data_IF_693638674286
#
_entry.id   IF_693638674286
#
_cell.length_a   1.000
_cell.length_b   1.000
_cell.length_c   1.000
_cell.angle_alpha   90.00
_cell.angle_beta   90.00
_cell.angle_gamma   90.00
#
_symmetry.space_group_name_H-M   'P 1'
#
loop_
_entity.id
_entity.type
_entity.pdbx_description
1 polymer ?
#
# COMPACT_ATOMS: atom_id res chain seq x y z
N UNK A 1 17.76 39.38 -15.19
CA UNK A 1 18.27 39.21 -13.36
C UNK A 1 17.03 38.49 -12.97
N UNK A 2 17.43 37.20 -12.61
CA UNK A 2 16.20 36.52 -11.45
C UNK A 2 16.43 36.98 -10.08
N UNK A 3 15.37 37.20 -9.33
CA UNK A 3 15.43 37.69 -8.48
C UNK A 3 15.94 36.70 -6.86
N UNK A 4 16.87 37.38 -5.90
CA UNK A 4 17.71 37.37 -5.48
C UNK A 4 17.00 35.92 -4.37
N UNK A 5 15.53 35.45 -4.38
CA UNK A 5 14.45 34.65 -3.59
C UNK A 5 14.66 33.64 -4.28
N UNK A 6 14.32 34.10 -6.05
CA UNK A 6 14.27 32.60 -6.89
C UNK A 6 15.59 31.29 -6.61
N UNK A 7 16.95 32.30 -6.53
CA UNK A 7 18.09 31.60 -6.88
C UNK A 7 18.07 30.60 -5.12
N UNK A 8 17.86 31.09 -3.99
CA UNK A 8 18.04 30.55 -2.86
C UNK A 8 17.31 28.98 -2.94
N UNK A 9 15.64 28.93 -3.65
CA UNK A 9 14.66 28.46 -3.41
C UNK A 9 15.14 26.92 -4.36
N UNK A 10 15.73 27.20 -5.81
CA UNK A 10 16.66 26.35 -6.33
C UNK A 10 17.31 25.32 -5.47
N UNK A 11 18.37 26.17 -4.85
CA UNK A 11 19.79 25.68 -4.38
C UNK A 11 19.05 24.45 -2.90
N UNK A 12 17.82 24.89 -2.18
CA UNK A 12 17.20 24.42 -1.28
C UNK A 12 16.24 22.99 -1.61
N UNK A 13 15.89 22.74 -3.36
CA UNK A 13 15.46 22.29 -3.73
C UNK A 13 16.60 20.78 -4.30
N UNK A 14 17.68 21.04 -4.67
CA UNK A 14 18.69 20.94 -4.79
C UNK A 14 18.91 19.85 -3.74
N UNK A 15 19.38 20.61 -2.82
CA UNK A 15 20.16 19.65 -1.43
C UNK A 15 19.07 19.23 -0.60
N UNK A 16 17.36 19.55 -0.56
CA UNK A 16 16.74 18.42 -0.52
C UNK A 16 16.82 17.01 -0.93
N UNK A 17 16.91 17.03 -2.56
CA UNK A 17 16.93 16.19 -3.85
C UNK A 17 18.43 15.09 -3.29
N UNK A 18 19.46 15.33 -3.07
CA UNK A 18 20.83 15.34 -2.87
C UNK A 18 20.64 14.37 -1.90
N UNK A 19 19.65 15.28 -0.39
CA UNK A 19 19.70 14.28 1.05
C UNK A 19 18.49 13.23 0.50
N UNK A 20 18.14 13.40 -0.16
CA UNK A 20 16.73 12.00 -0.09
C UNK A 20 17.42 10.78 -0.98
N UNK A 21 17.94 11.01 -2.14
CA UNK A 21 18.57 10.20 -2.67
C UNK A 21 19.51 9.62 -2.10
N UNK A 22 20.80 10.21 -1.39
CA UNK A 22 21.32 10.03 -0.51
C UNK A 22 20.77 8.69 0.61
N UNK A 23 20.00 8.92 1.56
CA UNK A 23 18.56 8.12 2.08
C UNK A 23 18.34 7.08 1.49
N UNK A 24 18.02 7.48 0.47
CA UNK A 24 17.31 6.03 -0.16
C UNK A 24 18.20 5.64 -1.50
N UNK A 25 19.03 4.63 -0.65
CA UNK A 25 19.88 4.43 -1.76
C UNK A 25 19.27 2.87 -2.60
N UNK A 26 19.72 3.29 -4.10
CA UNK A 26 18.92 2.32 -4.90
C UNK A 26 19.10 0.73 -4.67
N UNK A 27 20.30 0.68 -4.39
CA UNK A 27 20.33 -0.61 -3.56
C UNK A 27 19.49 -1.65 -2.40
N UNK A 28 18.54 -0.69 -2.14
CA UNK A 28 17.56 -0.91 -1.09
C UNK A 28 16.41 -1.67 -1.52
N UNK A 29 16.25 -1.12 -2.80
CA UNK A 29 14.87 -1.66 -3.28
C UNK A 29 15.45 -3.08 -4.22
N UNK A 30 16.53 -3.03 -4.97
CA UNK A 30 17.03 -4.47 -5.42
C UNK A 30 16.95 -5.53 -3.98
N UNK A 31 17.58 -4.99 -3.18
CA UNK A 31 17.76 -5.98 -1.70
C UNK A 31 16.46 -6.67 -1.30
N UNK A 32 15.22 -5.81 -1.82
CA UNK A 32 13.71 -6.44 -1.28
C UNK A 32 13.44 -7.31 -1.99
N UNK A 33 13.63 -6.94 -3.92
CA UNK A 33 13.73 -7.98 -4.31
C UNK A 33 13.51 -9.58 -4.74
N UNK A 34 15.13 -9.23 -4.15
CA UNK A 34 15.88 -10.38 -3.84
C UNK A 34 15.68 -11.43 -3.08
N UNK A 35 15.63 -10.30 -1.38
CA UNK A 35 15.03 -11.22 -0.16
C UNK A 35 13.45 -12.23 -0.73
N UNK A 36 12.61 -11.47 -1.36
CA UNK A 36 11.64 -11.73 -1.57
C UNK A 36 11.06 -12.66 -2.52
N UNK A 37 12.45 -12.55 -3.39
CA UNK A 37 12.17 -14.20 -4.21
C UNK A 37 12.76 -15.01 -3.65
N UNK A 38 13.98 -14.89 -2.35
CA UNK A 38 14.16 -15.87 -2.16
C UNK A 38 13.30 -16.88 -0.85
N UNK A 39 12.34 -16.01 -0.35
CA UNK A 39 11.13 -16.11 0.65
C UNK A 39 10.18 -17.23 0.20
N UNK A 40 9.67 -16.73 -1.45
CA UNK A 40 8.77 -17.17 -2.35
C UNK A 40 9.59 -18.58 -2.69
N UNK A 41 10.43 -18.87 -3.31
CA UNK A 41 11.46 -19.97 -3.90
C UNK A 41 11.68 -20.90 -2.75
N UNK A 42 11.85 -20.36 -1.07
CA UNK A 42 11.93 -21.27 -0.20
C UNK A 42 10.28 -21.86 0.05
N UNK A 43 9.50 -20.96 0.13
CA UNK A 43 8.32 -21.63 0.64
C UNK A 43 7.57 -22.81 -0.51
N UNK A 44 8.18 -22.35 -1.96
CA UNK A 44 7.64 -23.31 -2.57
C UNK A 44 8.32 -24.76 -2.81
N UNK A 45 9.50 -24.43 -2.50
CA UNK A 45 10.45 -25.57 -2.15
C UNK A 45 9.53 -26.22 -0.83
N UNK A 46 9.50 -26.19 -0.01
CA UNK A 46 8.31 -26.44 1.58
C UNK A 46 7.05 -26.81 1.23
N UNK A 47 6.66 -26.49 0.27
CA UNK A 47 5.44 -26.99 -0.28
C UNK A 47 5.13 -28.43 -1.23
N UNK A 48 6.45 -28.27 -2.19
CA UNK A 48 6.61 -29.53 -2.72
C UNK A 48 7.18 -30.35 -2.11
N UNK A 49 7.91 -30.54 -1.23
CA UNK A 49 8.56 -31.38 -0.20
C UNK A 49 7.34 -32.03 0.48
N UNK A 50 6.15 -31.14 1.28
CA UNK A 50 4.77 -31.87 2.15
C UNK A 50 4.12 -32.43 1.14
N UNK A 51 3.81 -32.20 -0.20
CA UNK A 51 3.02 -32.59 -1.57
C UNK A 51 3.37 -34.12 -1.56
N UNK A 52 4.94 -34.89 -1.65
CA UNK A 52 5.27 -36.20 -1.96
C UNK A 52 5.20 -36.98 -0.90
N UNK A 53 4.37 -36.23 0.36
CA UNK A 53 4.06 -37.17 1.80
C UNK A 53 2.64 -37.70 2.41
N UNK A 54 1.55 -37.37 1.13
CA UNK A 54 0.31 -37.47 1.33
C UNK A 54 -0.46 -36.46 2.22
N UNK A 55 -0.38 -35.41 1.78
CA UNK A 55 -1.36 -34.20 2.35
C UNK A 55 -1.15 -32.49 1.50
N UNK A 56 -2.48 -32.78 0.63
CA UNK A 56 -2.61 -31.44 0.50
C UNK A 56 -2.49 -30.17 1.06
N UNK A 57 -0.56 -29.69 0.87
CA UNK A 57 -0.68 -28.44 1.80
C UNK A 57 -1.44 -27.23 1.79
N UNK A 58 -1.68 -26.68 2.03
CA UNK A 58 -2.45 -25.27 1.86
C UNK A 58 -2.25 -24.62 1.66
N UNK A 59 -1.06 -23.94 1.65
CA UNK A 59 -0.40 -23.06 -0.02
C UNK A 59 -0.27 -23.67 -1.26
N UNK A 60 -0.80 -24.89 -1.84
CA UNK A 60 -0.90 -25.50 -3.12
C UNK A 60 -1.83 -24.79 -3.90
N UNK A 61 -3.20 -24.25 -2.99
CA UNK A 61 -3.75 -22.95 -4.15
C UNK A 61 -3.38 -21.76 -4.28
N UNK A 62 -2.24 -21.15 -4.18
CA UNK A 62 -1.31 -19.97 -4.22
C UNK A 62 -1.07 -20.16 -5.70
N UNK A 63 -1.48 -19.20 -6.70
CA UNK A 63 -1.18 -19.32 -7.88
C UNK A 63 -0.10 -18.65 -8.51
N UNK A 64 0.22 -17.75 -7.42
CA UNK A 64 1.06 -16.32 -7.75
C UNK A 64 1.21 -15.33 -6.27
N UNK A 65 2.17 -14.14 -6.49
CA UNK A 65 2.26 -13.61 -5.63
C UNK A 65 3.29 -12.38 -6.08
N UNK A 66 2.69 -10.98 -5.62
CA UNK A 66 3.10 -9.75 -5.54
C UNK A 66 4.12 -9.50 -4.68
N UNK A 67 5.23 -8.42 -4.68
CA UNK A 67 5.41 -7.31 -3.87
C UNK A 67 4.78 -6.10 -4.07
N UNK A 68 4.18 -5.41 -3.37
CA UNK A 68 3.52 -4.41 -3.43
C UNK A 68 3.70 -3.04 -2.67
N UNK A 69 3.01 -2.28 -2.31
CA UNK A 69 3.09 -0.79 -1.48
C UNK A 69 4.89 -0.34 -1.62
N UNK A 70 5.10 0.08 -0.94
CA UNK A 70 6.29 1.36 -0.58
C UNK A 70 7.30 0.96 -1.50
N UNK A 71 7.63 -0.34 -1.53
CA UNK A 71 8.91 -0.71 -2.43
C UNK A 71 8.71 -0.41 -3.85
N UNK A 72 7.48 -1.51 -4.38
CA UNK A 72 7.07 -1.13 -5.88
C UNK A 72 6.61 0.25 -6.28
N UNK A 73 6.11 0.64 -5.08
CA UNK A 73 6.19 2.73 -5.57
C UNK A 73 7.34 3.81 -5.33
N UNK A 74 8.38 2.94 -5.60
CA UNK A 74 9.39 3.51 -4.82
C UNK A 74 9.80 4.68 -4.10
N UNK A 75 9.10 4.21 -2.71
CA UNK A 75 8.52 4.88 -1.60
C UNK A 75 9.36 4.35 -0.43
N UNK A 76 9.81 3.72 -0.52
CA UNK A 76 11.04 2.67 0.45
C UNK A 76 12.19 3.61 0.88
N UNK A 77 11.81 4.03 2.12
CA UNK A 77 12.89 4.18 2.85
C UNK A 77 13.64 3.19 3.95
N UNK A 78 14.73 3.10 3.92
CA UNK A 78 15.76 1.58 4.96
C UNK A 78 15.09 1.56 5.78
N UNK A 79 15.38 0.74 6.35
CA UNK A 79 14.65 0.70 8.24
C UNK A 79 13.62 1.01 8.76
N UNK A 80 12.87 2.06 7.33
CA UNK A 80 11.81 2.31 8.25
C UNK A 80 10.00 1.46 6.98
N UNK A 81 10.72 1.27 6.07
CA UNK A 81 9.56 0.44 5.06
C UNK A 81 9.34 -0.91 5.42
N UNK A 82 8.65 -1.62 4.74
CA UNK A 82 8.53 -2.97 4.69
C UNK A 82 7.97 -2.96 3.33
N UNK A 83 8.42 -4.76 2.68
CA UNK A 83 8.34 -5.14 1.50
C UNK A 83 6.56 -5.71 2.01
N UNK A 84 5.53 -5.37 0.96
CA UNK A 84 4.01 -5.40 0.77
C UNK A 84 3.90 -6.71 0.31
N UNK A 85 4.32 -8.32 0.92
CA UNK A 85 3.68 -9.23 0.23
C UNK A 85 2.76 -9.99 -0.14
N UNK A 86 1.69 -9.91 -1.28
CA UNK A 86 1.07 -10.34 -1.65
C UNK A 86 0.33 -12.10 -1.89
N UNK A 87 0.22 -13.31 -1.87
CA UNK A 87 0.03 -14.28 -2.03
C UNK A 87 -1.16 -14.43 -3.02
N UNK A 88 -1.66 -14.94 -3.70
CA UNK A 88 -2.90 -14.84 -4.83
C UNK A 88 -3.26 -16.27 -4.87
N UNK A 89 -4.81 -16.37 -4.17
CA UNK A 89 -5.29 -17.47 -4.74
C UNK A 89 -6.62 -17.51 -6.21
N UNK A 90 -6.99 -18.37 -7.09
CA UNK A 90 -8.11 -18.08 -8.29
C UNK A 90 -8.94 -18.95 -7.08
N UNK A 91 -10.82 -17.67 -7.20
CA UNK A 91 -11.54 -18.02 -6.72
C UNK A 91 -12.38 -17.53 -7.71
N UNK A 92 -13.54 -19.00 -8.07
CA UNK A 92 -14.49 -18.52 -9.30
C UNK A 92 -15.69 -17.75 -8.60
N UNK A 93 -16.14 -16.87 -9.08
CA UNK A 93 -16.79 -15.94 -8.22
C UNK A 93 -18.40 -17.12 -8.20
N UNK A 94 -18.87 -17.61 -8.98
CA UNK A 94 -20.08 -18.57 -8.15
C UNK A 94 -19.83 -19.44 -7.32
N UNK A 95 -18.41 -19.70 -6.77
CA UNK A 95 -18.05 -20.71 -5.31
C UNK A 95 -17.62 -19.48 -4.27
N UNK A 96 -17.96 -18.35 -4.22
CA UNK A 96 -18.46 -17.30 -3.10
C UNK A 96 -19.95 -17.19 -2.96
N UNK A 97 -20.36 -18.13 -2.06
CA UNK A 97 -21.58 -18.14 -1.40
C UNK A 97 -21.39 -17.53 -0.06
N UNK A 98 -22.17 -16.31 0.24
CA UNK A 98 -22.46 -15.95 2.18
C UNK A 98 -22.21 -17.47 2.87
N UNK A 99 -22.77 -18.53 2.55
CA UNK A 99 -22.59 -19.87 3.58
C UNK A 99 -21.23 -19.88 3.57
N UNK A 100 -20.49 -20.18 2.79
CA UNK A 100 -18.83 -20.65 2.36
C UNK A 100 -18.13 -19.57 2.95
N UNK A 101 -18.12 -18.16 3.73
CA UNK A 101 -17.40 -16.99 4.13
C UNK A 101 -16.52 -17.32 5.08
N UNK A 102 -17.14 -18.16 6.16
CA UNK A 102 -16.12 -18.64 7.26
C UNK A 102 -15.17 -20.23 6.66
N UNK A 103 -15.62 -20.47 5.27
CA UNK A 103 -14.31 -21.64 5.10
C UNK A 103 -13.50 -20.64 4.67
N UNK A 104 -13.88 -19.71 3.52
CA UNK A 104 -12.58 -18.56 3.10
C UNK A 104 -11.53 -18.25 4.01
N UNK A 105 -12.45 -17.53 4.52
CA UNK A 105 -11.72 -17.20 6.10
C UNK A 105 -10.48 -18.11 7.02
N UNK A 106 -11.49 -19.46 7.06
CA UNK A 106 -9.83 -20.69 7.64
C UNK A 106 -9.06 -20.25 6.66
N UNK A 107 -9.57 -20.59 5.49
CA UNK A 107 -8.60 -21.17 4.12
C UNK A 107 -7.73 -19.78 4.11
N UNK A 108 -7.82 -18.38 4.22
CA UNK A 108 -6.82 -17.07 4.39
C UNK A 108 -6.08 -17.78 5.58
N UNK A 109 -6.83 -18.09 7.18
CA UNK A 109 -5.86 -18.05 8.21
C UNK A 109 -4.81 -20.02 7.82
N UNK A 110 -5.43 -20.43 7.72
CA UNK A 110 -4.44 -21.79 7.86
C UNK A 110 -3.14 -21.76 6.31
N UNK A 111 -3.36 -21.02 5.53
CA UNK A 111 -2.35 -20.42 4.55
C UNK A 111 -0.74 -19.42 5.14
N UNK A 112 -1.34 -18.47 6.21
CA UNK A 112 -0.78 -17.55 6.92
C UNK A 112 -0.54 -18.47 7.81
N UNK A 113 -1.04 -19.66 8.50
CA UNK A 113 -0.49 -20.33 9.68
C UNK A 113 0.45 -21.64 9.65
N UNK A 114 0.35 -21.70 8.06
CA UNK A 114 1.77 -22.89 7.24
C UNK A 114 3.00 -21.84 6.62
N UNK A 115 2.40 -20.69 6.10
CA UNK A 115 3.65 -19.65 5.92
C UNK A 115 4.60 -19.65 7.24
N UNK A 116 3.66 -19.29 8.13
CA UNK A 116 4.87 -18.98 9.76
C UNK A 116 5.26 -20.34 10.26
N UNK A 117 4.55 -21.25 9.98
CA UNK A 117 5.62 -22.73 10.46
C UNK A 117 6.35 -22.98 9.59
N UNK A 118 6.37 -22.87 8.34
CA UNK A 118 7.37 -22.72 7.56
C UNK A 118 8.99 -21.85 7.17
N UNK A 119 8.41 -20.97 7.64
CA UNK A 119 9.37 -19.59 8.35
C UNK A 119 9.81 -20.01 9.80
N UNK A 120 9.50 -20.46 10.05
CA UNK A 120 9.67 -20.85 11.77
C UNK A 120 10.86 -22.26 11.70
N UNK A 121 10.07 -22.82 10.37
CA UNK A 121 11.26 -24.08 10.95
C UNK A 121 12.50 -23.82 9.40
N UNK A 122 12.45 -22.67 8.61
CA UNK A 122 13.31 -22.80 8.08
C UNK A 122 14.59 -22.23 8.90
N UNK A 123 13.77 -20.92 9.94
CA UNK A 123 14.77 -20.81 10.92
C UNK A 123 15.32 -21.50 11.80
N UNK A 124 15.06 -22.41 12.41
CA UNK A 124 15.67 -23.58 13.11
C UNK A 124 16.16 -24.57 12.22
N UNK A 125 16.39 -24.70 10.88
CA UNK A 125 16.72 -25.48 10.17
C UNK A 125 18.25 -24.92 9.77
N UNK A 126 18.43 -23.62 9.25
CA UNK A 126 19.49 -22.89 9.61
C UNK A 126 19.94 -22.25 10.55
N UNK A 127 19.79 -22.27 11.66
CA UNK A 127 20.28 -21.95 13.01
C UNK A 127 20.38 -20.35 12.68
N UNK A 128 19.35 -19.42 12.55
CA UNK A 128 19.92 -18.26 12.37
C UNK A 128 19.27 -17.45 13.22
N UNK A 129 19.85 -16.39 13.78
CA UNK A 129 18.73 -15.10 14.02
C UNK A 129 18.44 -13.95 13.30
N UNK A 130 18.85 -14.15 12.08
CA UNK A 130 18.44 -12.96 10.66
C UNK A 130 17.09 -13.55 10.31
N UNK A 131 16.51 -14.51 10.63
CA UNK A 131 15.27 -14.76 10.41
C UNK A 131 14.26 -14.35 11.67
N UNK A 132 13.21 -13.60 11.75
CA UNK A 132 11.91 -13.52 12.87
C UNK A 132 10.78 -13.26 12.25
N UNK A 133 9.61 -13.62 13.41
CA UNK A 133 8.57 -13.42 13.18
C UNK A 133 8.15 -11.99 14.17
N UNK A 134 7.42 -10.98 13.70
CA UNK A 134 7.57 -9.98 14.57
C UNK A 134 6.40 -9.72 14.88
N UNK A 135 5.29 -10.19 13.95
CA UNK A 135 3.95 -10.44 14.42
C UNK A 135 2.82 -11.25 13.70
N UNK A 136 1.88 -11.69 14.58
CA UNK A 136 1.28 -12.83 13.83
C UNK A 136 -0.30 -12.54 13.99
N UNK A 137 -1.16 -12.12 12.91
CA UNK A 137 -2.76 -11.73 13.05
C UNK A 137 -3.69 -12.97 12.29
N UNK A 138 -4.69 -12.78 12.52
CA UNK A 138 -5.65 -13.45 11.66
C UNK A 138 -5.72 -13.65 10.03
N UNK A 139 -5.23 -12.52 9.71
CA UNK A 139 -5.33 -11.52 8.28
C UNK A 139 -3.76 -11.23 8.00
N UNK A 140 -2.68 -11.17 9.03
CA UNK A 140 -1.69 -10.71 8.39
C UNK A 140 -0.23 -11.57 9.01
N UNK A 141 0.92 -11.33 8.66
CA UNK A 141 1.99 -11.88 9.00
C UNK A 141 3.11 -10.93 8.96
N UNK A 142 3.78 -10.50 10.11
CA UNK A 142 5.01 -9.58 9.66
C UNK A 142 5.85 -10.62 10.25
N UNK A 143 7.28 -10.49 9.23
CA UNK A 143 8.10 -11.09 9.62
C UNK A 143 9.25 -9.88 8.98
N UNK A 144 10.81 -10.39 9.82
CA UNK A 144 12.09 -10.18 9.45
C UNK A 144 12.66 -10.80 8.60
N UNK A 145 13.32 -10.85 7.52
CA UNK A 145 14.07 -11.77 6.59
C UNK A 145 15.23 -11.01 6.46
N UNK A 146 16.20 -12.05 6.80
CA UNK A 146 17.57 -11.13 6.54
C UNK A 146 18.25 -9.72 6.60
N UNK A 147 17.72 -8.89 7.33
CA UNK A 147 17.56 -7.44 7.45
C UNK A 147 16.50 -6.67 7.36
N UNK A 148 15.48 -7.28 6.69
CA UNK A 148 14.71 -6.44 5.78
C UNK A 148 13.33 -7.14 6.30
N UNK A 149 12.21 -6.00 6.61
CA UNK A 149 10.99 -6.43 7.08
C UNK A 149 10.08 -6.70 6.38
N UNK A 150 9.29 -7.64 6.42
CA UNK A 150 8.39 -8.29 4.95
C UNK A 150 6.66 -8.45 5.95
N UNK A 151 5.46 -7.76 5.38
CA UNK A 151 4.28 -7.41 5.66
C UNK A 151 3.44 -8.76 5.13
N UNK A 152 3.49 -9.95 5.05
CA UNK A 152 2.77 -10.76 4.36
C UNK A 152 1.37 -11.26 4.11
N UNK A 153 0.64 -10.37 3.38
CA UNK A 153 -0.91 -11.19 3.86
C UNK A 153 -1.63 -12.28 2.54
N UNK A 154 -2.35 -12.88 2.31
CA UNK A 154 -3.09 -13.32 1.42
C UNK A 154 -5.10 -13.01 0.72
N UNK A 155 -4.66 -13.01 -0.49
CA UNK A 155 -5.44 -12.24 -1.26
C UNK A 155 -6.20 -13.67 -2.03
N UNK A 156 -7.61 -13.45 -2.07
CA UNK A 156 -8.37 -14.19 -3.44
C UNK A 156 -8.87 -13.10 -4.83
N UNK A 157 -8.47 -13.78 -5.75
CA UNK A 157 -8.84 -12.65 -7.01
C UNK A 157 -9.58 -13.42 -8.06
N UNK A 158 -10.60 -12.78 -8.48
CA UNK A 158 -11.44 -13.51 -9.29
C UNK A 158 -10.78 -14.10 -10.69
N UNK A 159 -10.84 -13.35 -11.52
CA UNK A 159 -9.43 -13.58 -12.22
C UNK A 159 -7.98 -14.13 -12.16
N UNK A 160 -7.70 -15.15 -13.05
CA UNK A 160 -5.70 -15.42 -12.29
C UNK A 160 -5.39 -14.32 -13.48
N UNK A 161 -4.71 -13.85 -12.47
CA UNK A 161 -3.54 -12.45 -13.15
C UNK A 161 -2.25 -13.13 -13.44
N UNK A 162 -1.68 -13.39 -14.87
CA UNK A 162 -0.44 -13.66 -15.49
C UNK A 162 0.53 -13.25 -14.78
N UNK A 163 0.71 -12.25 -15.03
CA UNK A 163 1.72 -11.62 -14.50
C UNK A 163 2.45 -11.34 -13.10
N UNK A 164 1.69 -12.14 -12.45
CA UNK A 164 1.74 -12.49 -11.08
C UNK A 164 2.23 -14.27 -10.58
N UNK A 165 1.70 -14.63 -11.91
CA UNK A 165 1.93 -16.20 -11.27
C UNK A 165 3.29 -16.68 -11.37
N UNK A 166 3.36 -18.23 -10.38
CA UNK A 166 5.05 -18.17 -10.03
C UNK A 166 5.81 -18.53 -11.27
N UNK A 167 5.52 -18.92 -12.66
CA UNK A 167 6.23 -19.53 -13.29
C UNK A 167 5.47 -18.28 -14.80
N UNK A 168 5.19 -17.02 -14.62
CA UNK A 168 5.28 -16.12 -14.94
C UNK A 168 7.06 -15.91 -16.06
N UNK A 169 7.49 -15.30 -15.30
CA UNK A 169 8.84 -15.21 -15.48
C UNK A 169 9.96 -16.48 -15.61
N UNK A 170 11.24 -16.52 -16.49
CA UNK A 170 12.19 -17.30 -16.20
C UNK A 170 12.90 -17.17 -15.42
N UNK A 171 13.43 -17.76 -15.11
CA UNK A 171 14.53 -18.07 -13.98
C UNK A 171 14.52 -18.05 -12.53
N UNK A 172 13.49 -18.76 -11.95
CA UNK A 172 13.25 -18.73 -10.46
C UNK A 172 12.82 -17.38 -9.78
N UNK A 173 12.80 -16.28 -10.84
CA UNK A 173 12.19 -15.02 -10.36
C UNK A 173 10.59 -15.21 -10.23
N UNK A 174 9.99 -14.82 -8.92
CA UNK A 174 8.56 -14.65 -8.88
C UNK A 174 7.93 -13.49 -8.05
N UNK A 175 8.98 -12.56 -8.13
CA UNK A 175 8.56 -10.95 -7.49
C UNK A 175 9.69 -10.13 -8.34
N UNK A 176 9.42 -8.84 -9.42
CA UNK A 176 10.09 -8.04 -9.68
C UNK A 176 9.84 -6.80 -9.79
N UNK A 177 10.36 -5.62 -10.04
CA UNK A 177 9.78 -4.24 -10.41
C UNK A 177 9.03 -4.14 -11.60
N UNK A 178 8.06 -3.87 -11.27
CA UNK A 178 7.01 -3.52 -12.35
C UNK A 178 7.51 -2.47 -13.63
N UNK A 179 7.89 -2.42 -14.75
CA UNK A 179 7.35 -1.46 -15.76
C UNK A 179 6.31 -0.27 -15.42
N UNK A 180 6.14 1.23 -15.87
CA UNK A 180 5.53 1.85 -15.84
C UNK A 180 4.28 0.87 -16.73
N UNK A 181 5.03 0.55 -17.94
CA UNK A 181 3.40 0.08 -18.89
C UNK A 181 2.61 -1.33 -18.24
N UNK A 182 3.62 -2.58 -17.44
CA UNK A 182 3.35 -3.16 -16.53
C UNK A 182 2.24 -3.33 -15.68
N UNK A 183 2.65 -1.76 -14.97
CA UNK A 183 1.59 -1.39 -14.03
C UNK A 183 0.34 -1.24 -14.58
N UNK A 184 0.50 -0.22 -15.49
CA UNK A 184 -1.11 -0.08 -16.34
C UNK A 184 -1.36 -1.00 -17.10
N UNK A 185 -0.70 -2.34 -17.42
CA UNK A 185 -1.54 -3.30 -17.94
C UNK A 185 -2.49 -4.20 -16.49
N UNK A 186 -1.63 -4.13 -15.70
CA UNK A 186 -2.49 -4.54 -14.49
C UNK A 186 -3.26 -3.72 -13.21
N UNK A 187 -3.02 -2.59 -14.07
CA UNK A 187 -4.26 -1.35 -13.29
C UNK A 187 -5.45 -1.73 -14.01
N UNK A 188 -5.96 -2.23 -15.21
CA UNK A 188 -7.02 -1.83 -16.07
C UNK A 188 -7.46 -3.39 -15.87
N UNK A 189 -6.65 -4.58 -15.32
CA UNK A 189 -7.51 -5.99 -15.26
C UNK A 189 -7.61 -5.55 -13.63
N UNK A 190 -7.25 -4.80 -12.92
CA UNK A 190 -7.87 -4.57 -11.33
C UNK A 190 -8.78 -3.93 -11.57
N UNK A 191 -9.35 -2.41 -12.30
CA UNK A 191 -10.25 -1.92 -12.69
C UNK A 191 -10.87 -2.59 -12.75
N UNK A 192 -11.09 -3.59 -13.82
CA UNK A 192 -12.17 -4.33 -14.29
C UNK A 192 -12.70 -5.57 -12.99
N UNK A 193 -11.79 -5.86 -12.47
CA UNK A 193 -12.22 -6.99 -11.39
C UNK A 193 -12.53 -6.30 -10.09
N UNK A 194 -12.47 -5.11 -9.95
CA UNK A 194 -12.83 -4.65 -8.94
C UNK A 194 -14.41 -4.38 -8.20
N UNK A 195 -15.40 -4.32 -9.58
CA UNK A 195 -16.63 -4.30 -9.60
C UNK A 195 -16.94 -5.37 -8.81
N UNK A 196 -16.61 -6.85 -8.64
CA UNK A 196 -16.80 -7.51 -8.75
C UNK A 196 -16.76 -7.64 -7.19
N UNK A 197 -15.41 -7.45 -6.08
CA UNK A 197 -14.97 -7.44 -4.56
C UNK A 197 -16.21 -6.25 -4.56
N UNK A 198 -16.45 -5.44 -4.75
CA UNK A 198 -17.42 -4.15 -4.15
C UNK A 198 -19.01 -5.12 -4.26
N UNK A 199 -18.98 -5.37 -4.66
CA UNK A 199 -20.37 -5.93 -5.09
C UNK A 199 -20.88 -6.81 -4.04
N UNK A 200 -19.66 -8.13 -3.61
CA UNK A 200 -19.95 -8.92 -2.71
C UNK A 200 -19.47 -7.84 -1.63
N UNK A 201 -19.16 -6.66 -1.18
CA UNK A 201 -18.60 -6.44 0.45
C UNK A 201 -20.33 -5.74 0.40
N UNK A 202 -21.14 -5.27 -0.69
CA UNK A 202 -22.35 -4.45 -0.52
C UNK A 202 -23.41 -5.52 -0.25
N UNK A 203 -23.31 -7.07 -0.27
CA UNK A 203 -24.34 -7.60 -0.44
C UNK A 203 -23.63 -8.76 1.34
N UNK A 204 -22.46 -8.29 1.52
CA UNK A 204 -23.39 -8.64 2.99
C UNK A 204 -23.77 -7.72 3.86
N UNK A 205 -24.92 -8.45 4.56
CA UNK A 205 -25.61 -7.79 5.44
C UNK A 205 -25.58 -7.07 6.56
N UNK A 206 -25.40 -5.76 6.97
CA UNK A 206 -25.17 -4.81 7.55
C UNK A 206 -24.97 -5.15 8.83
N UNK A 207 -25.29 -6.39 9.36
CA UNK A 207 -24.99 -7.45 10.72
C UNK A 207 -24.12 -7.86 10.50
N UNK A 208 -23.89 -7.87 9.75
CA UNK A 208 -21.82 -8.79 9.54
C UNK A 208 -20.56 -7.93 9.50
N UNK A 209 -20.49 -7.40 10.18
CA UNK A 209 -19.65 -6.49 10.23
C UNK A 209 -18.14 -7.23 10.42
N UNK A 210 -18.11 -8.23 10.83
CA UNK A 210 -16.88 -9.44 10.40
C UNK A 210 -16.96 -9.59 9.44
N UNK A 211 -17.55 -10.13 8.64
CA UNK A 211 -17.40 -10.87 6.90
C UNK A 211 -17.31 -9.20 6.05
N UNK A 212 -17.64 -8.34 6.38
CA UNK A 212 -17.39 -7.45 5.64
C UNK A 212 -16.04 -6.55 5.70
N UNK A 213 -15.46 -6.56 6.76
CA UNK A 213 -13.95 -6.42 7.70
C UNK A 213 -13.03 -7.50 6.40
N UNK A 214 -13.59 -8.35 6.63
CA UNK A 214 -12.29 -9.70 5.89
C UNK A 214 -12.32 -9.27 4.35
N UNK A 215 -13.76 -8.85 3.30
CA UNK A 215 -13.67 -8.26 2.46
C UNK A 215 -13.11 -7.20 2.09
N UNK A 216 -13.17 -6.13 2.97
CA UNK A 216 -12.84 -5.22 2.96
C UNK A 216 -10.94 -5.72 2.27
N UNK A 217 -10.35 -5.76 3.78
CA UNK A 217 -9.22 -6.47 4.09
C UNK A 217 -8.25 -7.26 2.88
N UNK A 218 -9.68 -8.02 1.55
CA UNK A 218 -9.18 -9.25 1.04
C UNK A 218 -9.23 -8.06 -0.23
N UNK A 219 -9.90 -7.61 -0.47
CA UNK A 219 -10.23 -6.04 -1.71
C UNK A 219 -8.88 -4.97 -1.53
N UNK A 220 -8.45 -4.31 -0.49
CA UNK A 220 -7.12 -3.94 -0.47
C UNK A 220 -5.98 -4.80 -0.81
N UNK A 221 -5.97 -5.48 -0.09
CA UNK A 221 -4.81 -6.89 -0.87
C UNK A 221 -4.81 -6.79 -2.18
N UNK A 222 -5.75 -7.44 -2.61
CA UNK A 222 -6.10 -7.68 -4.47
C UNK A 222 -5.54 -6.14 -5.15
N UNK A 223 -6.14 -5.45 -4.51
CA UNK A 223 -5.82 -4.50 -5.66
C UNK A 223 -4.72 -3.33 -5.15
N UNK A 224 -4.04 -4.32 -4.34
CA UNK A 224 -2.67 -3.45 -3.79
C UNK A 224 -2.11 -2.74 -5.03
N UNK A 225 -2.07 -3.54 -6.26
CA UNK A 225 -1.21 -2.70 -7.21
C UNK A 225 -1.71 -1.74 -8.01
N UNK A 226 -3.11 -1.20 -7.58
CA UNK A 226 -3.96 0.15 -8.02
C UNK A 226 -3.43 1.04 -7.69
N UNK A 227 -2.91 0.92 -6.06
CA UNK A 227 -2.32 2.33 -4.75
C UNK A 227 -0.85 2.28 -6.12
N UNK A 228 -0.41 1.09 -6.38
CA UNK A 228 1.33 1.54 -6.87
C UNK A 228 1.21 2.12 -7.98
N UNK A 229 0.30 1.78 -9.32
CA UNK A 229 0.07 2.61 -10.25
C UNK A 229 -0.30 4.12 -10.13
N UNK A 230 -1.07 4.39 -9.34
CA UNK A 230 -1.24 6.00 -8.96
C UNK A 230 0.00 6.66 -8.41
N UNK A 231 0.61 6.21 -7.74
CA UNK A 231 1.88 6.57 -7.00
C UNK A 231 3.19 6.33 -7.36
N UNK A 232 3.19 5.71 -8.98
CA UNK A 232 4.46 5.92 -9.58
C UNK A 232 5.14 7.34 -9.65
N UNK A 233 6.17 7.37 -9.78
CA UNK A 233 6.64 8.80 -9.84
C UNK A 233 6.56 9.23 -11.28
N UNK A 234 6.50 8.68 -12.05
CA UNK A 234 6.37 8.63 -13.61
C UNK A 234 4.85 9.07 -13.98
N UNK A 235 3.73 9.08 -13.02
CA UNK A 235 2.26 9.33 -12.92
C UNK A 235 2.25 10.71 -11.73
N UNK A 236 2.94 10.58 -10.92
CA UNK A 236 2.60 11.81 -9.52
C UNK A 236 3.63 12.93 -9.63
N UNK A 237 5.01 12.66 -10.68
CA UNK A 237 5.96 13.11 -10.75
C UNK A 237 7.02 13.03 -9.72
N UNK A 238 8.18 13.73 -10.10
CA UNK A 238 9.14 13.76 -9.02
C UNK A 238 9.12 14.39 -8.13
N UNK A 239 8.51 15.51 -7.79
CA UNK A 239 8.45 16.18 -6.70
C UNK A 239 7.30 15.88 -6.03
N UNK A 240 6.41 15.91 -6.01
CA UNK A 240 5.38 14.92 -5.20
C UNK A 240 6.22 13.58 -4.41
N UNK A 241 6.85 13.22 -5.16
CA UNK A 241 7.97 11.83 -4.67
C UNK A 241 8.55 12.00 -3.59
N UNK A 242 9.37 13.19 -3.80
CA UNK A 242 9.62 13.92 -2.81
C UNK A 242 9.62 14.44 -1.46
N UNK A 243 8.73 14.92 -1.60
CA UNK A 243 7.77 15.50 -0.56
C UNK A 243 7.30 14.12 0.26
N UNK A 244 6.58 13.17 -0.49
CA UNK A 244 6.50 12.05 0.43
C UNK A 244 6.96 11.37 1.14
N UNK A 245 8.37 11.13 0.48
CA UNK A 245 9.34 10.58 1.34
C UNK A 245 9.89 11.63 2.49
N UNK A 246 10.46 13.10 1.85
CA UNK A 246 10.87 13.85 3.36
C UNK A 246 9.63 13.30 4.44
N UNK A 247 8.33 13.91 4.43
CA UNK A 247 7.01 13.76 5.33
C UNK A 247 7.14 12.40 6.20
N UNK A 248 7.45 11.21 5.19
CA UNK A 248 7.84 9.79 5.74
C UNK A 248 8.76 9.93 6.96
N UNK A 249 10.58 10.08 6.77
CA UNK A 249 11.12 10.49 6.77
C UNK A 249 11.19 11.55 8.56
N UNK A 250 10.34 12.81 8.44
CA UNK A 250 9.90 13.65 9.21
C UNK A 250 9.44 12.79 10.30
N UNK A 251 7.82 12.24 9.84
CA UNK A 251 7.08 11.72 10.42
C UNK A 251 7.82 10.83 11.28
N UNK A 252 8.98 9.75 11.14
CA UNK A 252 9.39 8.63 12.03
C UNK A 252 10.45 9.44 12.39
N UNK A 253 11.18 10.33 12.51
CA UNK A 253 12.39 10.91 13.48
C UNK A 253 11.19 11.98 14.31
N UNK A 254 9.92 12.29 14.07
CA UNK A 254 9.23 13.03 15.58
C UNK A 254 8.79 12.07 16.01
N UNK A 255 8.80 10.84 15.88
CA UNK A 255 7.46 9.61 16.53
C UNK A 255 8.92 8.90 17.17
N UNK A 256 9.99 8.74 16.88
CA UNK A 256 10.96 7.59 17.42
C UNK A 256 10.86 7.41 18.79
N UNK A 257 10.69 8.21 19.51
CA UNK A 257 10.91 8.05 21.05
C UNK A 257 9.43 7.96 21.92
N UNK A 258 8.54 7.97 20.99
CA UNK A 258 6.99 7.33 21.23
C UNK A 258 6.78 6.13 21.53
N UNK A 259 6.05 5.90 22.65
CA UNK A 259 5.19 4.64 22.57
C UNK A 259 4.61 4.25 21.29
N UNK A 260 4.92 2.90 21.20
CA UNK A 260 4.27 2.60 19.79
C UNK A 260 2.73 2.69 20.01
N UNK A 261 1.90 2.31 20.62
CA UNK A 261 0.83 2.69 20.84
C UNK A 261 0.46 3.98 20.53
N UNK A 262 0.81 5.51 20.79
CA UNK A 262 0.53 6.98 20.45
C UNK A 262 1.63 7.15 19.25
N UNK A 263 2.62 5.95 18.70
CA UNK A 263 2.92 6.32 17.25
C UNK A 263 1.63 5.67 16.42
N UNK A 264 0.82 4.75 16.44
CA UNK A 264 -0.39 4.24 15.30
C UNK A 264 -1.30 5.41 15.71
N UNK A 265 -1.23 6.26 16.66
CA UNK A 265 -2.71 6.86 16.93
C UNK A 265 -2.58 8.49 16.57
N UNK A 266 -1.48 8.68 16.41
CA UNK A 266 -0.99 10.10 16.52
C UNK A 266 -0.01 10.34 14.50
N UNK A 267 0.03 9.37 13.79
CA UNK A 267 0.94 9.20 12.65
C UNK A 267 -0.39 9.36 11.80
N UNK A 268 0.15 9.95 10.28
CA UNK A 268 -0.65 9.94 9.32
C UNK A 268 -0.26 8.45 9.09
N UNK A 269 -0.87 7.60 8.20
CA UNK A 269 -0.36 6.63 7.03
C UNK A 269 -0.03 7.01 6.09
N UNK A 270 1.07 6.07 5.66
CA UNK A 270 1.80 6.09 4.41
C UNK A 270 0.63 6.17 2.87
N UNK A 271 -0.16 5.95 3.34
CA UNK A 271 -1.04 5.93 2.02
C UNK A 271 -1.77 7.57 2.04
N UNK A 272 -2.42 7.90 3.52
CA UNK A 272 -2.52 9.58 3.45
C UNK A 272 -1.54 10.54 3.29
N UNK A 273 -0.32 10.75 3.66
CA UNK A 273 0.41 11.05 3.32
C UNK A 273 0.67 11.38 2.05
N UNK A 274 0.91 9.73 1.22
CA UNK A 274 0.92 9.78 -0.39
C UNK A 274 -0.09 10.77 -1.48
N UNK A 275 -1.66 10.59 -0.68
CA UNK A 275 -2.79 11.34 -1.34
C UNK A 275 -2.63 12.58 -0.96
N UNK A 276 -2.67 13.40 0.58
CA UNK A 276 -2.23 14.63 0.74
C UNK A 276 -1.21 15.31 -0.28
N UNK A 277 -0.25 14.85 -0.33
CA UNK A 277 0.79 15.41 -1.21
C UNK A 277 0.60 15.38 -2.33
N UNK A 278 -0.23 14.37 -3.45
CA UNK A 278 -0.87 14.79 -4.70
C UNK A 278 -1.79 15.38 -4.82
N UNK A 279 -2.49 15.43 -4.05
CA UNK A 279 -3.60 16.89 -4.06
C UNK A 279 -3.27 18.30 -4.28
N UNK A 280 -2.28 18.34 -2.95
CA UNK A 280 -1.67 19.21 -2.17
C UNK A 280 -0.53 20.16 -4.51
N UNK A 281 -0.20 19.18 -4.92
CA UNK A 281 0.01 19.76 -5.82
C UNK A 281 -0.60 19.76 -7.11
N UNK A 282 -1.70 19.10 -7.30
CA UNK A 282 -2.84 19.87 -7.92
C UNK A 282 -3.19 20.90 -7.36
N UNK A 283 -3.02 21.41 -6.29
CA UNK A 283 -3.88 22.71 -6.00
C UNK A 283 -2.91 23.74 -5.84
N UNK A 284 -1.43 23.63 -6.28
CA UNK A 284 -0.45 24.22 -6.36
C UNK A 284 -0.72 24.64 -7.92
N UNK A 285 -0.35 23.64 -8.61
CA UNK A 285 -0.53 23.98 -9.71
C UNK A 285 -1.94 24.52 -10.64
N UNK A 286 -2.49 24.98 -9.58
CA UNK A 286 -3.67 25.60 -10.55
C UNK A 286 -3.58 27.15 -10.02
N UNK A 287 -2.71 27.32 -9.07
CA UNK A 287 -1.93 28.86 -8.51
C UNK A 287 -1.06 29.41 -9.16
N UNK A 288 -0.57 28.36 -9.77
CA UNK A 288 0.90 28.69 -10.81
C UNK A 288 1.10 28.94 -12.38
N UNK A 289 1.87 29.63 -12.77
CA UNK A 289 1.73 29.77 -14.15
C UNK A 289 1.84 28.44 -14.88
N UNK A 290 1.29 28.47 -16.17
CA UNK A 290 1.32 27.10 -16.74
C UNK A 290 2.81 27.18 -17.00
N UNK A 291 3.41 25.87 -17.47
CA UNK A 291 4.43 25.26 -17.71
C UNK A 291 5.96 25.84 -16.22
N UNK A 292 5.09 26.23 -15.42
CA UNK A 292 6.05 26.08 -13.65
C UNK A 292 5.96 24.97 -13.13
N UNK A 293 7.01 24.62 -13.32
CA UNK A 293 7.29 22.98 -12.17
C UNK A 293 6.88 23.29 -10.58
N UNK A 294 5.99 23.18 -9.78
CA UNK A 294 5.92 23.40 -8.40
C UNK A 294 6.92 21.78 -7.66
N UNK A 295 7.69 22.86 -6.83
CA UNK A 295 8.96 22.47 -6.32
C UNK A 295 8.32 21.34 -4.86
N UNK A 296 9.18 20.39 -4.65
CA UNK A 296 8.91 19.46 -3.41
C UNK A 296 8.36 20.39 -2.29
N UNK A 297 9.62 21.37 -1.84
CA UNK A 297 9.26 22.42 -0.84
C UNK A 297 8.20 23.06 -0.64
N UNK A 298 7.37 23.69 -1.87
CA UNK A 298 6.07 24.07 -1.87
C UNK A 298 5.35 22.83 -1.50
N UNK A 299 4.98 21.80 -1.85
CA UNK A 299 4.14 20.86 -1.33
C UNK A 299 4.76 20.49 0.12
N UNK A 300 5.43 20.49 0.69
CA UNK A 300 5.88 19.96 1.92
C UNK A 300 5.11 21.49 3.38
N UNK A 301 5.55 22.11 2.52
CA UNK A 301 5.28 23.63 2.98
C UNK A 301 3.43 23.95 3.38
N UNK A 302 2.87 23.49 1.95
CA UNK A 302 2.09 23.56 1.72
C UNK A 302 0.86 22.44 2.58
N UNK A 303 1.61 21.21 2.82
CA UNK A 303 1.03 20.13 3.54
C UNK A 303 1.54 20.70 5.29
N UNK A 304 2.14 21.65 5.78
CA UNK A 304 2.31 21.83 7.10
C UNK A 304 1.42 23.06 7.11
N UNK A 305 1.23 24.00 6.16
CA UNK A 305 0.22 25.11 6.09
C UNK A 305 -1.40 24.55 6.28
N UNK A 306 -1.14 23.31 5.77
CA UNK A 306 -2.95 22.70 5.77
C UNK A 306 -2.88 21.91 7.02
N UNK A 307 -1.74 21.50 8.21
CA UNK A 307 -1.77 20.66 9.36
C UNK A 307 -2.09 21.88 10.46
N UNK A 308 -1.61 22.69 10.24
CA UNK A 308 -1.59 23.81 11.34
C UNK A 308 -3.18 24.63 11.22
N UNK A 309 -3.58 24.67 10.10
CA UNK A 309 -4.97 25.19 9.87
C UNK A 309 -5.65 24.29 10.22
N UNK A 310 -5.64 22.76 10.24
CA UNK A 310 -6.48 21.51 11.04
C UNK A 310 -6.38 22.12 12.39
N UNK A 311 -5.08 22.26 12.75
CA UNK A 311 -4.94 21.99 14.60
C UNK A 311 -5.42 23.17 15.13
N UNK A 312 -5.51 24.15 14.59
CA UNK A 312 -5.77 25.43 14.71
C UNK A 312 -7.28 26.17 15.04
N UNK A 313 -8.16 24.93 14.26
CA UNK A 313 -9.48 25.04 14.54
C UNK A 313 -10.24 24.31 15.18
N UNK A 314 -9.39 23.20 15.85
CA UNK A 314 -10.05 22.61 16.67
C UNK A 314 -10.51 23.24 18.20
N UNK A 315 -9.78 24.55 18.00
CA UNK A 315 -10.30 25.41 19.35
C UNK A 315 -10.87 26.47 19.51
N UNK A 316 -11.70 26.81 18.25
CA UNK A 316 -12.84 28.14 17.49
C UNK A 316 -13.77 27.23 17.44
N UNK A 317 -15.00 27.49 17.83
CA UNK A 317 -16.13 26.53 17.35
C UNK A 317 -17.20 27.28 16.19
N UNK A 318 -16.66 28.12 15.89
CA UNK A 318 -17.43 28.87 14.77
C UNK A 318 -17.86 28.72 13.59
N UNK A 319 -16.67 27.75 12.66
CA UNK A 319 -17.25 27.41 11.21
C UNK A 319 -16.75 26.29 11.11
N UNK A 320 -17.54 25.24 10.81
CA UNK A 320 -17.31 23.61 10.21
C UNK A 320 -17.11 23.75 9.09
N UNK A 321 -16.11 23.31 8.67
CA UNK A 321 -15.21 22.61 7.39
C UNK A 321 -14.66 21.65 7.47
N UNK A 322 -14.94 20.33 6.97
CA UNK A 322 -14.67 18.75 6.95
C UNK A 322 -13.73 19.05 6.06
N UNK A 323 -12.41 19.07 6.40
CA UNK A 323 -11.34 18.64 5.31
C UNK A 323 -11.14 17.74 5.00
N UNK A 324 -12.08 17.50 3.20
CA UNK A 324 -11.84 16.41 2.90
C UNK A 324 -10.84 16.08 1.20
N UNK A 325 -9.71 15.23 1.80
CA UNK A 325 -8.92 14.77 0.45
C UNK A 325 -9.34 13.44 0.07
N UNK A 326 -9.42 13.42 -1.28
CA UNK A 326 -9.58 12.30 -1.85
C UNK A 326 -8.85 12.54 -3.42
N UNK A 327 -8.35 11.05 -3.67
CA UNK A 327 -7.76 10.81 -4.53
C UNK A 327 -7.52 9.48 -4.99
N UNK A 328 -7.41 9.01 -6.10
CA UNK A 328 -7.40 10.31 -7.52
C UNK A 328 -8.49 10.61 -7.92
N UNK A 329 -8.26 11.58 -8.24
CA UNK A 329 -9.39 12.99 -8.49
C UNK A 329 -9.53 12.75 -9.92
N UNK A 330 -10.44 12.09 -10.64
CA UNK A 330 -10.43 11.71 -12.39
C UNK A 330 -12.12 12.38 -12.72
N UNK A 331 -11.99 13.59 -13.71
CA UNK A 331 -13.18 14.01 -13.96
C UNK A 331 -13.92 12.78 -14.94
N UNK A 332 -13.85 11.47 -15.43
CA UNK A 332 -14.21 9.97 -16.22
C UNK A 332 -14.50 9.50 -14.90
N UNK A 333 -16.00 9.00 -15.63
CA UNK A 333 -17.20 8.02 -14.77
C UNK A 333 -16.49 6.56 -14.23
N UNK A 334 -15.22 6.41 -15.26
CA UNK A 334 -15.14 4.76 -15.41
C UNK A 334 -13.53 4.23 -14.28
N UNK A 335 -12.82 5.44 -13.25
CA UNK A 335 -11.72 4.84 -12.52
C UNK A 335 -11.46 4.86 -11.15
N UNK A 336 -13.19 5.61 -10.63
CA UNK A 336 -12.68 5.32 -9.21
C UNK A 336 -14.09 4.51 -8.67
N UNK A 337 -13.29 3.99 -8.11
CA UNK A 337 -13.76 2.63 -7.42
C UNK A 337 -14.92 2.91 -6.63
N UNK A 338 -14.80 4.25 -5.53
CA UNK A 338 -15.93 4.29 -5.05
C UNK A 338 -16.69 5.45 -6.05
N UNK A 339 -17.82 5.39 -5.12
CA UNK A 339 -18.86 6.33 -6.51
C UNK A 339 -19.14 7.88 -5.89
N UNK A 340 -19.42 8.97 -6.08
CA UNK A 340 -19.62 10.15 -5.32
C UNK A 340 -20.78 10.06 -4.60
N UNK A 341 -21.69 9.13 -4.92
CA UNK A 341 -22.99 8.72 -4.36
C UNK A 341 -22.43 8.13 -2.99
N UNK A 342 -21.91 7.26 -2.52
CA UNK A 342 -20.71 7.00 -1.73
C UNK A 342 -19.90 8.23 -0.45
N UNK A 343 -19.26 8.37 -1.70
CA UNK A 343 -18.42 9.19 -1.17
C UNK A 343 -19.44 10.68 -0.33
N UNK A 344 -20.47 11.01 -0.52
CA UNK A 344 -21.28 11.99 -0.35
C UNK A 344 -22.08 11.80 1.05
N UNK A 345 -22.69 10.24 1.04
CA UNK A 345 -23.12 9.59 1.85
C UNK A 345 -22.00 9.24 3.11
N UNK A 346 -20.57 9.00 2.65
CA UNK A 346 -20.07 9.34 4.04
C UNK A 346 -19.27 10.84 4.17
N UNK A 347 -19.28 11.61 3.92
CA UNK A 347 -19.60 12.85 4.18
C UNK A 347 -20.38 13.24 5.26
N UNK A 348 -21.70 13.03 4.76
CA UNK A 348 -23.46 13.21 6.05
C UNK A 348 -22.94 12.05 6.84
N UNK A 349 -21.97 11.53 7.38
CA UNK A 349 -21.86 10.98 8.49
C UNK A 349 -20.47 11.16 9.16
N UNK A 350 -19.32 11.48 8.74
CA UNK A 350 -18.22 12.33 9.39
C UNK A 350 -18.53 13.54 9.95
N UNK A 351 -18.08 13.59 11.79
CA UNK A 351 -18.29 14.55 12.23
C UNK A 351 -17.57 16.00 11.82
N UNK A 352 -18.27 17.42 12.25
CA UNK A 352 -18.14 18.44 11.09
C UNK A 352 -16.53 18.96 11.57
N UNK A 353 -15.93 18.15 12.52
CA UNK A 353 -14.56 18.31 13.26
C UNK A 353 -13.22 17.57 12.55
N UNK A 354 -13.48 16.52 11.86
CA UNK A 354 -12.50 15.52 11.06
C UNK A 354 -11.74 16.30 10.07
N UNK A 355 -10.78 15.87 10.03
CA UNK A 355 -9.56 15.40 8.81
C UNK A 355 -9.94 14.21 8.17
N UNK A 356 -10.23 14.24 6.66
CA UNK A 356 -10.83 13.05 6.20
C UNK A 356 -10.09 12.83 5.17
N UNK A 357 -9.25 11.96 4.73
CA UNK A 357 -8.42 11.75 3.41
C UNK A 357 -9.27 10.19 3.24
N UNK A 358 -9.72 10.65 1.89
CA UNK A 358 -10.38 9.53 1.33
C UNK A 358 -9.65 8.58 0.10
N UNK A 359 -9.43 7.71 0.05
CA UNK A 359 -8.75 6.57 -1.20
C UNK A 359 -9.76 5.90 -2.22
N UNK A 360 -9.94 6.54 -2.74
CA UNK A 360 -10.67 6.48 -4.05
C UNK A 360 -10.47 5.04 -4.77
N UNK A 361 -9.39 4.75 -4.80
CA UNK A 361 -9.01 3.43 -4.66
C UNK A 361 -9.80 2.30 -4.15
N UNK A 362 -9.87 2.15 -3.11
CA UNK A 362 -9.93 1.26 -1.90
C UNK A 362 -10.92 1.48 -1.11
N UNK A 363 -12.53 0.96 -0.99
CA UNK A 363 -13.63 0.98 0.19
C UNK A 363 -12.56 1.10 1.40
N UNK A 364 -12.90 1.93 2.10
CA UNK A 364 -12.56 1.88 3.62
C UNK A 364 -13.78 1.35 4.78
#
# INVERSE_FOLDING_TARGET
MTKPVEKNALKYQEYLEEQLEDVVAKDTTKKYYERANEIVSTLLEKSKEISHHDKKSPFSCIYGVILSGCVQKQLAVPNMSCGYLVFLYYLKEKHLDNSEMDSHQKKHKDILSWIKQSVDKIRKELCTNKIKILKHSKSSLKIKWKGLEYHIAIAWTFSKRQYCAFHYTQDNVHVYPFSLEQLQMAANDLIDEAPIHHKRIKNVGKANKKWRTFLEHNLCASLSLLRVYYMREELVGRNTRLAVLFLKIWQHVVMKDRPQQQQQQQCLSNNSLEIICAHLLEQLEKTCQPDVAVPALDIIHAFFKLMARFLRRTGDSANEIVVLIEWPHRDGQSECLVTTREINRYKSKVDSEEFVVVDNLIIR
#
